data_IF_851370942285
#
_entry.id   IF_851370942285
#
_cell.length_a   1.000
_cell.length_b   1.000
_cell.length_c   1.000
_cell.angle_alpha   90.00
_cell.angle_beta   90.00
_cell.angle_gamma   90.00
#
_symmetry.space_group_name_H-M   'P 1'
#
loop_
_entity.id
_entity.type
_entity.pdbx_description
1 polymer ?
#
# COMPACT_ATOMS: atom_id res chain seq x y z
N UNK A 1 -7.54 19.07 -4.04
CA UNK A 1 -8.48 18.97 -2.70
C UNK A 1 -7.55 17.61 -1.97
N UNK A 2 -7.84 18.29 -0.79
CA UNK A 2 -7.07 17.43 0.19
C UNK A 2 -7.88 16.77 1.16
N UNK A 3 -7.40 15.78 2.29
CA UNK A 3 -8.38 15.57 3.18
C UNK A 3 -9.62 16.26 4.29
N UNK A 4 -9.23 18.00 3.96
CA UNK A 4 -9.70 19.20 4.86
C UNK A 4 -10.65 19.43 3.28
N UNK A 5 -10.97 19.02 2.74
CA UNK A 5 -11.99 18.74 1.76
C UNK A 5 -13.21 17.71 2.01
N UNK A 6 -12.44 16.40 2.23
CA UNK A 6 -13.81 15.27 2.59
C UNK A 6 -13.92 15.34 4.16
N UNK A 7 -13.29 16.22 4.85
CA UNK A 7 -13.95 16.39 6.08
C UNK A 7 -14.91 17.40 5.76
N UNK A 8 -15.44 18.40 5.15
CA UNK A 8 -16.13 19.30 5.23
C UNK A 8 -17.60 19.03 4.38
N UNK A 9 -17.16 17.90 3.14
CA UNK A 9 -18.08 17.05 2.46
C UNK A 9 -18.99 16.12 3.48
N UNK A 10 -18.43 15.20 4.90
CA UNK A 10 -18.98 14.72 5.82
C UNK A 10 -20.09 15.98 7.25
N UNK A 11 -19.23 16.90 7.36
CA UNK A 11 -19.82 17.28 7.85
C UNK A 11 -21.13 17.85 7.03
N UNK A 12 -21.17 18.38 5.54
CA UNK A 12 -22.56 18.40 5.26
C UNK A 12 -23.43 17.21 5.29
N UNK A 13 -22.96 16.11 5.03
CA UNK A 13 -23.57 14.91 4.83
C UNK A 13 -24.70 14.96 5.93
N UNK A 14 -24.16 14.71 7.08
CA UNK A 14 -24.14 15.16 8.94
C UNK A 14 -25.81 16.11 8.54
N UNK A 15 -25.19 17.12 8.33
CA UNK A 15 -26.71 17.86 8.81
C UNK A 15 -27.56 17.52 7.98
N UNK A 16 -27.19 17.34 6.55
CA UNK A 16 -28.71 16.73 5.92
C UNK A 16 -29.70 15.57 6.30
N UNK A 17 -28.46 14.97 6.55
CA UNK A 17 -29.30 13.08 7.54
C UNK A 17 -30.24 13.84 8.35
N UNK A 18 -29.52 14.72 9.75
CA UNK A 18 -30.23 15.63 10.56
C UNK A 18 -31.94 16.13 10.04
N UNK A 19 -31.86 16.95 8.83
CA UNK A 19 -33.00 17.08 8.38
C UNK A 19 -33.72 16.66 7.33
N UNK A 20 -33.26 15.17 7.83
CA UNK A 20 -34.31 13.99 7.34
C UNK A 20 -34.23 14.05 5.82
N UNK A 21 -33.00 14.53 4.50
CA UNK A 21 -33.23 14.58 3.29
C UNK A 21 -32.36 13.72 2.57
N UNK A 22 -32.85 12.27 3.00
CA UNK A 22 -32.29 11.33 2.71
C UNK A 22 -31.20 11.21 1.56
N UNK A 23 -32.39 11.67 0.15
CA UNK A 23 -31.99 11.51 -1.35
C UNK A 23 -30.33 12.34 -1.09
N UNK A 24 -30.45 13.84 -1.13
CA UNK A 24 -29.50 14.64 -0.57
C UNK A 24 -28.18 13.91 -0.18
N UNK A 25 -28.41 13.14 1.27
CA UNK A 25 -27.76 12.51 1.91
C UNK A 25 -26.77 11.69 1.32
N UNK A 26 -27.64 10.83 0.32
CA UNK A 26 -26.78 9.87 -0.17
C UNK A 26 -26.08 9.92 -1.34
N UNK A 27 -26.45 11.03 -2.26
CA UNK A 27 -25.89 11.80 -3.36
C UNK A 27 -24.62 12.32 -2.38
N UNK A 28 -24.53 13.01 -1.41
CA UNK A 28 -23.17 13.59 -0.77
C UNK A 28 -22.34 12.55 -0.24
N UNK A 29 -22.80 11.28 -0.19
CA UNK A 29 -21.90 10.08 1.12
C UNK A 29 -21.35 9.87 -0.56
N UNK A 30 -22.22 9.44 -1.71
CA UNK A 30 -21.90 8.76 -2.84
C UNK A 30 -20.24 9.72 -3.62
N UNK A 31 -20.37 11.05 -3.45
CA UNK A 31 -19.56 11.81 -3.78
C UNK A 31 -18.21 12.10 -2.37
N UNK A 32 -18.24 11.85 -1.14
CA UNK A 32 -17.49 11.76 -0.32
C UNK A 32 -16.48 10.11 -0.57
N UNK A 33 -17.31 9.25 -0.77
CA UNK A 33 -16.63 7.68 -1.53
C UNK A 33 -15.91 8.54 -2.21
N UNK A 34 -16.13 8.86 -3.84
CA UNK A 34 -15.20 9.07 -4.76
C UNK A 34 -14.52 9.74 -4.34
N UNK A 35 -14.17 10.99 -3.23
CA UNK A 35 -13.46 11.59 -3.24
C UNK A 35 -11.98 10.66 -2.35
N UNK A 36 -12.69 10.11 -0.95
CA UNK A 36 -12.16 8.83 -0.32
C UNK A 36 -10.91 7.79 -1.16
N UNK A 37 -12.03 7.61 -2.37
CA UNK A 37 -11.32 6.73 -3.41
C UNK A 37 -9.87 7.04 -4.27
N UNK A 38 -10.37 8.45 -4.44
CA UNK A 38 -8.82 9.21 -4.72
C UNK A 38 -8.07 9.44 -4.13
N UNK A 39 -8.13 9.88 -2.99
CA UNK A 39 -7.27 10.19 -1.98
C UNK A 39 -6.72 9.00 -1.16
N UNK A 40 -6.80 7.55 -1.34
CA UNK A 40 -6.81 6.25 -1.46
C UNK A 40 -5.64 5.95 -2.31
N UNK A 41 -5.76 6.52 -3.75
CA UNK A 41 -4.83 6.72 -4.61
C UNK A 41 -3.64 7.39 -4.72
N UNK A 42 -3.85 8.80 -4.41
CA UNK A 42 -2.85 9.49 -4.26
C UNK A 42 -1.63 9.10 -3.55
N UNK A 43 -2.31 8.89 -1.54
CA UNK A 43 -1.47 7.97 -1.00
C UNK A 43 -0.60 6.94 -1.11
N UNK A 44 -1.45 5.62 -1.78
CA UNK A 44 -0.67 4.85 -2.01
C UNK A 44 0.44 5.04 -3.43
N UNK A 45 0.27 6.05 -3.82
CA UNK A 45 1.26 6.18 -5.09
C UNK A 45 2.69 7.46 -4.35
N UNK A 46 1.84 8.20 -3.64
CA UNK A 46 3.39 8.52 -2.21
C UNK A 46 3.95 7.80 -1.37
N UNK A 47 2.83 6.83 -1.31
CA UNK A 47 3.82 5.80 -0.39
C UNK A 47 4.09 4.19 -1.07
N UNK A 48 4.64 4.37 -2.42
CA UNK A 48 5.47 3.55 -2.97
C UNK A 48 6.28 2.60 -1.79
N UNK A 49 6.07 1.61 -1.65
CA UNK A 49 7.19 0.85 -0.69
C UNK A 49 8.53 0.95 -1.33
N UNK A 50 9.48 1.26 -0.63
CA UNK A 50 10.84 1.39 -0.44
C UNK A 50 11.10 0.14 -0.67
N UNK A 51 11.39 -0.80 -1.92
CA UNK A 51 12.17 -1.82 -1.30
C UNK A 51 13.92 -1.73 -1.59
N UNK A 52 14.39 -2.60 -1.10
CA UNK A 52 15.90 -2.66 -1.13
C UNK A 52 16.32 -3.39 -2.75
N UNK A 53 15.34 -3.77 -3.32
CA UNK A 53 15.32 -4.89 -4.53
C UNK A 53 13.83 -4.30 -5.35
N UNK A 54 14.98 -4.74 -6.50
CA UNK A 54 14.02 -4.68 -7.68
C UNK A 54 13.40 -5.71 -8.28
N UNK A 55 14.19 -7.09 -7.93
CA UNK A 55 13.95 -8.62 -8.88
C UNK A 55 13.67 -9.24 -7.17
N UNK A 56 13.41 -10.35 -7.27
CA UNK A 56 13.31 -11.30 -5.94
C UNK A 56 14.98 -11.80 -5.68
N UNK A 57 15.28 -11.33 -4.74
CA UNK A 57 16.61 -11.89 -3.75
C UNK A 57 16.71 -13.81 -4.18
N UNK A 58 15.19 -13.99 -3.99
CA UNK A 58 15.57 -15.80 -4.33
C UNK A 58 15.74 -16.49 -5.47
N UNK A 59 14.66 -15.38 -6.69
CA UNK A 59 14.42 -16.56 -7.57
C UNK A 59 14.82 -15.53 -8.76
N UNK A 60 14.98 -14.42 -8.61
CA UNK A 60 15.47 -13.35 -9.43
C UNK A 60 14.65 -12.73 -10.13
N UNK A 61 12.82 -13.16 -10.46
CA UNK A 61 12.14 -12.52 -10.65
C UNK A 61 11.96 -11.18 -10.52
N UNK A 62 11.67 -10.27 -11.42
CA UNK A 62 10.93 -9.08 -11.66
C UNK A 62 10.15 -8.80 -10.39
N UNK A 63 10.19 -7.48 -9.30
CA UNK A 63 9.08 -7.51 -8.57
C UNK A 63 8.15 -6.43 -8.39
N UNK A 64 6.97 -6.56 -8.69
CA UNK A 64 5.49 -5.70 -9.21
C UNK A 64 5.18 -4.87 -7.52
N UNK A 65 5.95 -3.73 -7.66
CA UNK A 65 5.25 -2.96 -6.42
C UNK A 65 3.95 -2.97 -6.03
N UNK A 66 2.88 -3.17 -7.03
CA UNK A 66 1.61 -2.67 -6.56
C UNK A 66 1.52 -4.35 -6.50
N UNK A 67 1.74 -5.43 -6.69
CA UNK A 67 1.15 -6.92 -6.51
C UNK A 67 1.84 -7.42 -5.26
N UNK A 68 2.99 -7.13 -4.18
CA UNK A 68 3.61 -7.29 -3.23
C UNK A 68 2.64 -6.58 -2.12
N UNK A 69 2.44 -7.90 -1.53
CA UNK A 69 1.29 -7.86 0.02
C UNK A 69 2.10 -7.91 1.15
N UNK A 70 1.80 -8.07 2.34
CA UNK A 70 3.05 -7.43 3.60
C UNK A 70 3.15 -8.76 3.82
N UNK A 71 2.83 -10.51 3.76
CA UNK A 71 3.54 -11.54 3.52
C UNK A 71 4.16 -11.73 2.49
N UNK A 72 4.58 -10.71 1.12
CA UNK A 72 5.80 -11.48 0.50
C UNK A 72 6.84 -9.76 0.34
N UNK A 73 6.94 -9.97 2.22
CA UNK A 73 7.69 -9.12 2.40
C UNK A 73 8.54 -9.19 3.67
N UNK A 74 9.59 -9.35 3.53
CA UNK A 74 10.51 -9.50 4.67
C UNK A 74 11.97 -8.22 5.20
N UNK A 75 12.11 -8.13 5.81
CA UNK A 75 13.17 -6.89 6.66
C UNK A 75 14.52 -7.30 7.04
N UNK A 76 15.11 -6.89 6.61
CA UNK A 76 16.80 -6.99 6.53
C UNK A 76 17.68 -5.18 6.73
N UNK A 77 18.46 -5.44 8.02
CA UNK A 77 19.47 -4.33 8.37
C UNK A 77 18.73 -2.94 7.92
N UNK A 78 17.14 -2.86 8.28
CA UNK A 78 16.38 -2.06 8.29
C UNK A 78 15.65 -1.82 7.20
N UNK A 79 15.80 -2.20 6.28
CA UNK A 79 15.30 -2.26 5.09
C UNK A 79 13.91 -3.13 4.55
N UNK A 80 12.84 -2.71 3.73
CA UNK A 80 12.08 -4.10 3.34
C UNK A 80 11.98 -4.81 1.97
N UNK A 81 12.59 -5.67 2.05
CA UNK A 81 12.56 -6.72 1.10
C UNK A 81 11.66 -7.56 0.47
N UNK A 82 11.52 -7.04 -0.76
CA UNK A 82 10.14 -7.50 -1.44
C UNK A 82 10.31 -8.86 -2.02
N UNK A 83 9.62 -9.98 -2.02
CA UNK A 83 9.58 -11.22 -2.79
C UNK A 83 8.51 -11.04 -3.55
N UNK A 84 8.77 -12.34 -4.79
CA UNK A 84 7.98 -12.43 -6.00
C UNK A 84 6.56 -13.58 -5.40
N UNK A 85 6.41 -14.09 -4.91
CA UNK A 85 6.11 -15.27 -4.54
C UNK A 85 5.89 -15.51 -2.74
N UNK A 86 4.69 -15.91 -2.29
CA UNK A 86 4.44 -16.40 -0.68
C UNK A 86 5.68 -17.86 -0.24
N UNK A 87 5.71 -18.16 -1.00
CA UNK A 87 7.25 -19.87 -0.47
C UNK A 87 8.82 -18.69 -0.29
N UNK A 88 8.90 -17.69 -1.02
CA UNK A 88 10.32 -17.24 -0.82
C UNK A 88 10.18 -16.53 0.40
N UNK A 89 9.86 -15.39 1.46
CA UNK A 89 10.07 -15.37 2.74
C UNK A 89 10.40 -16.73 3.46
N UNK A 90 10.16 -17.64 3.92
CA UNK A 90 10.66 -19.02 4.19
C UNK A 90 12.29 -19.38 4.05
N UNK A 91 11.82 -19.25 2.47
CA UNK A 91 13.37 -19.57 1.72
C UNK A 91 14.58 -18.51 2.40
N UNK A 92 14.27 -17.21 2.61
CA UNK A 92 14.96 -15.80 2.87
C UNK A 92 15.63 -16.04 4.44
N UNK A 93 14.73 -16.96 5.30
CA UNK A 93 14.70 -17.01 6.77
C UNK A 93 15.91 -18.24 6.91
N UNK A 94 16.25 -19.34 5.94
CA UNK A 94 16.95 -19.87 6.02
C UNK A 94 18.44 -19.67 6.31
N UNK A 95 19.09 -18.68 5.45
CA UNK A 95 20.56 -18.27 5.32
C UNK A 95 20.95 -17.35 6.54
N UNK A 96 22.01 -17.91 6.30
CA UNK A 96 22.67 -16.27 7.46
C UNK A 96 22.81 -15.37 6.71
N UNK A 97 23.30 -14.08 7.48
CA UNK A 97 23.23 -12.53 6.94
C UNK A 97 24.00 -12.64 6.25
N UNK A 98 25.24 -12.97 5.68
CA UNK A 98 26.27 -12.79 4.22
C UNK A 98 25.35 -13.56 3.56
N UNK A 99 24.86 -14.51 2.98
CA UNK A 99 23.76 -15.14 2.28
C UNK A 99 22.28 -14.35 1.71
N UNK A 100 22.10 -13.12 2.42
CA UNK A 100 20.87 -12.51 2.17
C UNK A 100 21.31 -11.62 2.08
N UNK A 101 22.58 -11.05 2.58
CA UNK A 101 23.27 -9.68 2.10
C UNK A 101 23.72 -9.83 0.05
N UNK A 102 24.39 -10.68 0.30
CA UNK A 102 24.88 -11.60 -1.41
C UNK A 102 23.58 -11.57 -2.34
N UNK A 103 22.16 -12.48 -1.68
CA UNK A 103 21.62 -12.32 -2.34
C UNK A 103 20.58 -11.11 -2.54
N UNK A 104 20.76 -10.07 -1.74
CA UNK A 104 20.09 -9.14 -1.96
C UNK A 104 20.32 -8.23 -3.22
N UNK A 105 22.48 -7.89 -2.88
CA UNK A 105 22.79 -7.08 -3.86
C UNK A 105 22.90 -7.49 -5.64
N UNK A 106 22.61 -8.82 -5.78
CA UNK A 106 21.98 -9.67 -7.00
C UNK A 106 20.45 -9.14 -7.26
N UNK A 107 19.75 -8.98 -6.53
CA UNK A 107 18.50 -8.14 -6.94
C UNK A 107 18.21 -6.87 -6.80
N UNK A 108 19.22 -5.92 -6.56
CA UNK A 108 19.23 -4.79 -6.85
C UNK A 108 18.99 -4.48 -8.08
#
# INVERSE_FOLDING_TARGET
MGLKGVLKTLDAVARVVEAGQSKVALESLARAGKQLAAARAALARAVRPDFANRRCPIMGSNIVPEKVTANLVGHFKGGKVAFCCGMCPSRWDKPGDERKQANLEKAK
#
